data_IF_223155233698
#
_entry.id   IF_223155233698
#
_cell.length_a   1.000
_cell.length_b   1.000
_cell.length_c   1.000
_cell.angle_alpha   90.00
_cell.angle_beta   90.00
_cell.angle_gamma   90.00
#
_symmetry.space_group_name_H-M   'P 1'
#
loop_
_entity.id
_entity.type
_entity.pdbx_description
1 polymer ?
#
# COMPACT_ATOMS: atom_id res chain seq x y z
N UNK A 1 9.41 9.00 2.95
CA UNK A 1 9.10 7.53 3.75
C UNK A 1 9.80 6.49 3.37
N UNK A 2 9.91 5.55 4.23
CA UNK A 2 10.51 4.27 4.64
C UNK A 2 9.80 3.13 4.42
N UNK A 3 9.87 2.24 3.64
CA UNK A 3 8.47 0.91 3.29
C UNK A 3 9.37 -0.14 3.41
N UNK A 4 8.81 -0.97 4.41
CA UNK A 4 9.46 -2.40 4.42
C UNK A 4 8.30 -3.32 3.84
N UNK A 5 8.78 -4.69 2.78
CA UNK A 5 8.12 -5.24 1.98
C UNK A 5 8.64 -6.22 2.51
N UNK A 6 7.09 -7.62 2.66
CA UNK A 6 7.18 -8.33 2.21
C UNK A 6 6.41 -9.47 0.98
N UNK A 7 6.78 -10.99 0.92
CA UNK A 7 6.16 -11.27 -0.24
C UNK A 7 4.59 -12.11 0.43
N UNK A 8 3.83 -11.85 -0.18
CA UNK A 8 2.30 -12.31 -0.12
C UNK A 8 1.51 -13.05 -1.22
N UNK A 9 0.83 -14.39 -1.28
CA UNK A 9 0.05 -14.28 -1.87
C UNK A 9 -1.31 -13.34 -1.37
N UNK A 10 -2.47 -13.68 -2.27
CA UNK A 10 -3.58 -13.20 -1.75
C UNK A 10 -5.01 -13.72 -2.51
N UNK A 11 -5.93 -13.65 -1.96
CA UNK A 11 -7.48 -14.42 -2.30
C UNK A 11 -7.73 -14.80 -3.55
N UNK A 12 -8.21 -15.76 -4.16
CA UNK A 12 -8.71 -15.61 -5.92
C UNK A 12 -7.56 -15.38 -6.78
N UNK A 13 -6.23 -15.24 -6.67
CA UNK A 13 -5.44 -15.39 -7.71
C UNK A 13 -4.32 -16.18 -7.92
N UNK A 14 -3.55 -16.99 -8.42
CA UNK A 14 -2.09 -17.32 -8.58
C UNK A 14 -1.34 -15.91 -8.96
N UNK A 15 0.13 -16.55 -7.86
CA UNK A 15 1.21 -15.45 -7.92
C UNK A 15 1.27 -14.90 -6.47
N UNK A 16 2.27 -14.27 -6.60
CA UNK A 16 2.92 -13.05 -5.17
C UNK A 16 3.29 -12.25 -5.28
N UNK A 17 2.30 -10.95 -4.61
CA UNK A 17 3.04 -9.43 -4.48
C UNK A 17 3.63 -9.17 -3.68
N UNK A 18 4.20 -8.02 -3.14
CA UNK A 18 4.82 -7.68 -2.18
C UNK A 18 3.49 -6.72 -1.51
N UNK A 19 3.76 -6.44 -0.06
CA UNK A 19 2.67 -5.42 0.92
C UNK A 19 3.16 -5.05 1.61
N UNK A 20 3.18 -3.91 2.27
CA UNK A 20 4.17 -3.22 3.01
C UNK A 20 3.84 -3.94 4.34
N UNK A 21 4.86 -4.09 5.16
CA UNK A 21 4.84 -4.55 6.36
C UNK A 21 5.58 -3.70 7.37
N UNK A 22 5.95 -2.57 7.19
CA UNK A 22 6.14 -1.64 7.80
C UNK A 22 6.21 -0.28 6.67
N UNK A 23 5.92 1.03 7.70
CA UNK A 23 5.93 2.08 7.27
C UNK A 23 6.24 3.30 7.90
N UNK A 24 7.01 4.31 7.98
CA UNK A 24 7.61 5.30 8.44
C UNK A 24 7.48 6.66 7.82
N UNK A 25 7.09 8.00 7.66
CA UNK A 25 7.06 9.12 7.21
C UNK A 25 6.27 9.77 6.24
N UNK A 26 4.82 8.52 6.17
CA UNK A 26 3.72 8.67 5.43
C UNK A 26 2.55 8.09 5.81
N UNK A 27 1.21 8.77 5.25
CA UNK A 27 -0.10 7.97 5.61
C UNK A 27 0.30 6.96 4.33
N UNK A 28 -0.07 5.53 5.11
CA UNK A 28 0.02 4.69 4.07
C UNK A 28 -1.27 4.50 3.14
N UNK A 29 -2.19 4.68 3.73
CA UNK A 29 -3.58 5.49 2.65
C UNK A 29 -3.85 6.47 2.14
N UNK A 30 -4.17 6.25 0.83
CA UNK A 30 -4.57 7.37 0.45
C UNK A 30 -5.95 7.90 0.35
N UNK A 31 -6.83 8.71 1.26
CA UNK A 31 -7.98 8.64 1.12
C UNK A 31 -8.72 9.84 -0.30
N UNK A 32 -9.70 9.38 -0.45
CA UNK A 32 -10.46 9.74 -1.44
C UNK A 32 -11.91 10.14 -1.17
N UNK A 33 -12.46 9.43 0.21
CA UNK A 33 -13.70 9.84 0.80
C UNK A 33 -14.13 11.43 0.69
N UNK A 34 -15.57 11.84 0.86
CA UNK A 34 -15.63 13.19 0.81
C UNK A 34 -15.13 14.16 -0.58
N UNK A 35 -14.12 13.39 -1.63
CA UNK A 35 -13.73 14.08 -2.46
C UNK A 35 -14.59 13.94 -4.26
N UNK A 36 -14.63 14.86 -5.04
CA UNK A 36 -15.28 14.73 -6.29
C UNK A 36 -14.62 13.66 -7.16
N UNK A 37 -15.01 12.65 -7.93
CA UNK A 37 -14.50 12.13 -8.72
C UNK A 37 -14.52 13.00 -10.21
N UNK A 38 -14.14 12.90 -11.34
CA UNK A 38 -14.33 12.94 -12.75
C UNK A 38 -15.40 13.75 -12.76
N UNK A 39 -16.70 13.54 -12.70
CA UNK A 39 -18.34 13.63 -13.37
C UNK A 39 -18.68 14.52 -11.67
N UNK A 40 -17.86 15.01 -11.40
CA UNK A 40 -18.52 15.96 -10.29
C UNK A 40 -19.25 14.80 -8.87
N UNK A 41 -19.00 13.62 -8.51
CA UNK A 41 -19.78 12.65 -7.93
C UNK A 41 -19.05 12.53 -6.73
N UNK A 42 -19.38 12.97 -5.64
CA UNK A 42 -18.66 12.57 -4.03
C UNK A 42 -18.68 10.72 -4.13
N UNK A 43 -17.20 10.82 -4.07
CA UNK A 43 -16.32 9.35 -3.74
C UNK A 43 -16.93 9.47 -1.88
N UNK A 44 -17.49 7.80 -1.77
CA UNK A 44 -17.91 7.75 -0.30
C UNK A 44 -16.96 6.53 0.27
N UNK A 45 -16.36 5.89 -0.31
CA UNK A 45 -15.72 4.49 -0.01
C UNK A 45 -14.58 4.24 -0.51
N UNK A 46 -13.69 4.65 -1.47
CA UNK A 46 -12.54 5.07 -2.13
C UNK A 46 -11.35 5.03 -1.44
N UNK A 47 -10.50 4.25 -0.62
CA UNK A 47 -9.46 4.57 0.00
C UNK A 47 -8.37 3.34 -0.94
N UNK A 48 -7.06 3.87 -0.83
CA UNK A 48 -6.38 3.15 -1.70
C UNK A 48 -4.59 3.05 -0.84
N UNK A 49 -4.15 1.68 -0.97
CA UNK A 49 -3.34 1.47 -0.10
C UNK A 49 -2.20 1.41 -0.79
N UNK A 50 -1.39 2.99 -0.81
CA UNK A 50 -0.73 3.29 -1.24
C UNK A 50 0.37 2.58 -0.93
N UNK A 51 0.97 2.46 0.20
CA UNK A 51 2.14 2.18 0.40
C UNK A 51 2.25 0.61 0.44
N UNK A 52 1.11 -0.52 -0.15
CA UNK A 52 1.56 -1.64 -0.73
C UNK A 52 1.01 -1.50 -2.31
N UNK A 53 0.68 -0.50 -3.30
CA UNK A 53 1.09 -0.54 -4.72
C UNK A 53 2.45 0.21 -4.47
N UNK A 54 3.23 1.31 -3.87
CA UNK A 54 4.76 0.88 -3.84
C UNK A 54 5.49 -0.14 -3.45
N UNK A 55 5.31 -1.08 -2.84
CA UNK A 55 6.09 -1.86 -2.19
C UNK A 55 5.62 -3.09 -3.25
N UNK A 56 5.02 -3.19 -4.00
CA UNK A 56 4.37 -4.18 -4.99
C UNK A 56 5.15 -3.63 -6.09
N UNK A 57 5.08 -2.20 -6.81
CA UNK A 57 6.24 -1.62 -7.76
C UNK A 57 7.81 -2.21 -7.40
N UNK A 58 8.23 -2.11 -6.36
CA UNK A 58 9.28 -2.51 -5.61
C UNK A 58 10.06 -3.39 -6.55
N UNK A 59 8.90 -4.50 -6.05
CA UNK A 59 9.62 -5.71 -6.48
C UNK A 59 10.22 -6.13 -8.15
N UNK A 60 9.77 -5.58 -8.91
CA UNK A 60 9.71 -5.49 -10.29
C UNK A 60 11.52 -4.82 -10.59
N UNK A 61 11.75 -4.47 -9.81
CA UNK A 61 13.15 -3.61 -9.50
C UNK A 61 14.16 -5.04 -8.90
N UNK A 62 13.44 -4.98 -7.26
CA UNK A 62 14.24 -5.78 -6.71
C UNK A 62 14.18 -6.91 -7.27
N UNK A 63 13.83 -7.80 -7.72
CA UNK A 63 13.62 -9.24 -8.07
C UNK A 63 13.29 -10.02 -6.75
N UNK A 64 13.73 -11.27 -6.93
CA UNK A 64 13.96 -12.27 -5.76
C UNK A 64 15.06 -12.92 -5.62
N UNK A 65 16.35 -13.32 -6.28
CA UNK A 65 17.07 -13.45 -6.47
C UNK A 65 18.32 -13.06 -6.89
N UNK A 66 18.66 -11.92 -6.90
CA UNK A 66 19.58 -10.98 -7.57
C UNK A 66 20.40 -9.86 -6.78
N UNK A 67 20.04 -9.98 -5.16
CA UNK A 67 20.73 -9.74 -4.23
C UNK A 67 20.14 -8.46 -4.07
N UNK A 68 19.09 -7.86 -4.58
CA UNK A 68 19.34 -6.34 -4.65
C UNK A 68 18.00 -5.81 -3.48
N UNK A 69 18.31 -5.60 -2.56
CA UNK A 69 16.83 -5.50 -1.50
C UNK A 69 15.77 -4.11 -1.26
N UNK A 70 17.03 -3.13 -1.88
CA UNK A 70 16.40 -1.90 -2.11
C UNK A 70 16.51 -1.46 -3.13
N UNK A 71 14.84 -0.42 -2.98
CA UNK A 71 14.47 0.51 -4.28
C UNK A 71 14.14 1.19 -3.87
N UNK A 72 14.82 2.22 -4.67
CA UNK A 72 14.12 4.18 -4.35
C UNK A 72 13.52 4.73 -5.48
N UNK A 73 12.29 4.56 -5.06
CA UNK A 73 10.69 4.93 -5.81
C UNK A 73 11.17 7.25 -5.64
N UNK A 74 11.08 7.46 -6.80
CA UNK A 74 11.08 8.98 -6.83
C UNK A 74 10.16 9.34 -7.83
N UNK A 75 9.55 11.11 -7.92
CA UNK A 75 8.68 11.70 -8.01
C UNK A 75 6.96 11.54 -7.89
N UNK A 76 6.78 10.18 -6.82
CA UNK A 76 5.28 9.78 -6.34
C UNK A 76 5.13 10.63 -5.07
N UNK A 77 3.92 11.60 -5.37
CA UNK A 77 3.23 12.21 -4.11
C UNK A 77 2.92 11.57 -3.16
N UNK A 78 3.31 11.70 -1.97
CA UNK A 78 2.63 11.31 -0.80
C UNK A 78 1.98 12.11 0.18
N UNK A 79 1.02 11.90 1.48
CA UNK A 79 1.04 12.55 2.36
C UNK A 79 2.27 11.84 3.50
N UNK A 80 2.68 12.73 3.98
CA UNK A 80 3.32 13.16 5.09
C UNK A 80 2.63 12.51 6.79
N UNK A 81 3.00 11.73 7.02
CA UNK A 81 2.47 11.22 8.61
C UNK A 81 3.63 10.60 9.34
N UNK A 82 3.43 10.25 10.89
CA UNK A 82 4.29 9.27 11.30
C UNK A 82 4.56 8.04 10.46
N UNK A 83 3.39 7.69 10.02
CA UNK A 83 3.34 6.37 9.15
C UNK A 83 3.28 4.94 10.16
N UNK A 84 2.17 4.20 9.65
CA UNK A 84 2.16 2.73 10.46
C UNK A 84 1.13 1.51 9.47
N UNK A 85 1.80 0.24 9.51
CA UNK A 85 1.13 -0.23 9.13
C UNK A 85 -0.45 -0.85 9.78
N UNK A 86 -0.60 -0.56 11.09
CA UNK A 86 -1.81 -0.75 11.81
C UNK A 86 -2.88 -0.36 11.30
N UNK A 87 -3.01 0.88 10.44
CA UNK A 87 -4.26 1.42 9.27
C UNK A 87 -3.99 0.51 8.00
N UNK A 88 -2.90 -0.22 7.64
CA UNK A 88 -3.50 -1.14 6.55
C UNK A 88 -4.25 -2.15 7.36
N UNK A 89 -4.45 -2.76 8.11
CA UNK A 89 -4.92 -4.08 9.00
C UNK A 89 -6.38 -3.64 8.83
N UNK A 90 -7.15 -4.26 8.48
CA UNK A 90 -8.56 -4.58 8.84
C UNK A 90 -8.91 -4.64 10.24
N UNK A 91 -9.83 -3.38 10.80
CA UNK A 91 -10.41 -4.00 12.28
C UNK A 91 -10.58 -5.48 12.01
N UNK A 92 -10.72 -6.28 13.50
CA UNK A 92 -10.85 -7.68 14.02
C UNK A 92 -12.36 -7.65 13.74
N UNK A 93 -13.18 -6.77 14.38
CA UNK A 93 -14.77 -6.96 13.83
C UNK A 93 -15.19 -6.35 12.18
N UNK A 94 -14.69 -5.99 11.59
CA UNK A 94 -14.89 -5.95 10.24
C UNK A 94 -14.44 -7.31 9.29
N UNK A 95 -12.88 -7.95 10.09
CA UNK A 95 -12.34 -8.81 9.12
C UNK A 95 -13.27 -10.21 8.59
N UNK A 96 -14.54 -10.25 8.26
CA UNK A 96 -15.24 -11.63 7.69
C UNK A 96 -14.10 -12.87 7.28
N UNK A 97 -13.05 -12.52 6.89
CA UNK A 97 -11.70 -13.29 6.37
C UNK A 97 -11.42 -14.49 7.23
N UNK A 98 -11.46 -13.99 8.74
CA UNK A 98 -10.80 -13.91 10.07
C UNK A 98 -11.17 -15.30 10.69
#
# INVERSE_FOLDING_TARGET
PIIISDTFGRAWREGHVNFAIGVAGMDPLKDYRGTDDANGRILHVTTIAVADELAATAEMITAKAINVPVALIRGMPYQPDVGSTASLLRDRTRDMFR
#
